data_IF_795680980804
#
_entry.id   IF_795680980804
#
_cell.length_a   1.000
_cell.length_b   1.000
_cell.length_c   1.000
_cell.angle_alpha   90.00
_cell.angle_beta   90.00
_cell.angle_gamma   90.00
#
_symmetry.space_group_name_H-M   'P 1'
#
loop_
_entity.id
_entity.type
_entity.pdbx_description
1 polymer ?
#
# COMPACT_ATOMS: atom_id res chain seq x y z
N UNK A 1 -18.80 0.96 25.65
CA UNK A 1 -18.83 1.88 24.92
C UNK A 1 -18.88 3.17 24.67
N UNK A 2 -19.05 4.16 25.40
CA UNK A 2 -18.81 5.39 25.23
C UNK A 2 -17.28 5.91 25.73
N UNK A 3 -16.57 5.21 26.41
CA UNK A 3 -14.92 5.19 26.43
C UNK A 3 -14.45 4.88 24.78
N UNK A 4 -15.19 3.86 24.08
CA UNK A 4 -14.15 3.38 23.17
C UNK A 4 -14.95 4.52 21.93
N UNK A 5 -15.86 5.33 22.42
CA UNK A 5 -16.18 6.42 21.07
C UNK A 5 -14.98 7.67 21.45
N UNK A 6 -14.72 8.29 22.75
CA UNK A 6 -14.21 8.36 23.15
C UNK A 6 -12.60 8.74 22.44
N UNK A 7 -12.33 7.60 22.57
CA UNK A 7 -10.70 7.20 22.25
C UNK A 7 -10.84 7.62 20.58
N UNK A 8 -12.08 6.97 19.79
CA UNK A 8 -12.12 7.14 17.98
C UNK A 8 -12.00 8.48 17.88
N UNK A 9 -12.86 9.36 18.84
CA UNK A 9 -12.39 11.09 18.52
C UNK A 9 -11.32 11.69 18.47
N UNK A 10 -10.60 11.04 19.62
CA UNK A 10 -9.06 11.65 20.09
C UNK A 10 -8.24 11.09 19.08
N UNK A 11 -8.25 9.90 18.74
CA UNK A 11 -7.47 8.98 17.64
C UNK A 11 -7.65 9.77 16.09
N UNK A 12 -8.87 10.34 15.80
CA UNK A 12 -8.93 11.24 14.41
C UNK A 12 -8.67 12.20 15.06
N UNK A 13 -8.81 13.43 15.96
CA UNK A 13 -8.01 14.48 16.33
C UNK A 13 -6.11 14.34 16.26
N UNK A 14 -5.66 13.24 16.72
CA UNK A 14 -4.96 13.42 16.66
C UNK A 14 -3.90 12.94 15.12
N UNK A 15 -4.58 12.13 14.35
CA UNK A 15 -4.25 11.64 12.92
C UNK A 15 -4.15 13.16 12.07
N UNK A 16 -5.12 13.96 12.23
CA UNK A 16 -4.91 15.06 11.60
C UNK A 16 -3.28 15.62 11.86
N UNK A 17 -2.75 15.80 12.40
CA UNK A 17 -1.62 16.29 12.79
C UNK A 17 -0.21 15.62 12.16
N UNK A 18 -0.89 14.21 11.09
CA UNK A 18 0.05 13.29 10.17
C UNK A 18 0.08 14.83 8.94
N UNK A 19 1.04 15.09 8.23
CA UNK A 19 0.83 15.70 7.14
C UNK A 19 0.87 14.50 6.01
N UNK A 20 1.13 13.39 5.92
CA UNK A 20 0.93 12.66 4.97
C UNK A 20 -0.10 11.69 5.81
N UNK A 21 -1.39 11.77 3.95
CA UNK A 21 -2.85 10.79 4.07
C UNK A 21 -2.71 9.26 4.22
N UNK A 22 -1.09 8.69 3.59
CA UNK A 22 -0.77 7.76 4.00
C UNK A 22 -0.19 6.98 5.42
N UNK A 23 -0.03 8.02 6.00
CA UNK A 23 0.95 7.92 7.05
C UNK A 23 -0.46 8.21 8.47
N UNK A 24 -1.47 9.11 7.87
CA UNK A 24 -2.49 9.33 8.84
C UNK A 24 -3.30 7.82 8.87
N UNK A 25 -4.00 7.40 7.60
CA UNK A 25 -4.41 6.07 7.54
C UNK A 25 -3.38 4.37 8.40
N UNK A 26 -2.56 5.01 7.75
CA UNK A 26 -1.76 3.81 8.66
C UNK A 26 -1.65 4.00 10.24
N UNK A 27 -1.41 5.39 10.90
CA UNK A 27 -2.11 5.53 12.04
C UNK A 27 -3.56 5.05 12.39
N UNK A 28 -4.30 5.08 11.86
CA UNK A 28 -5.86 5.29 12.16
C UNK A 28 -5.54 3.40 12.39
N UNK A 29 -5.43 2.53 11.69
CA UNK A 29 -5.09 1.15 11.09
C UNK A 29 -4.54 0.57 12.27
N UNK A 30 -3.17 0.70 12.68
CA UNK A 30 -2.80 0.88 14.26
C UNK A 30 -3.17 0.39 15.17
N UNK A 31 -4.02 1.75 14.92
CA UNK A 31 -4.78 2.21 16.77
C UNK A 31 -6.10 0.93 16.47
N UNK A 32 -6.89 1.13 15.54
CA UNK A 32 -7.70 0.20 15.36
C UNK A 32 -7.54 -1.50 15.49
N UNK A 33 -6.29 -1.98 14.96
CA UNK A 33 -6.29 -3.27 14.95
C UNK A 33 -6.00 -3.39 16.88
N UNK A 34 -4.97 -2.44 17.40
CA UNK A 34 -4.86 -3.01 18.48
C UNK A 34 -6.45 -2.69 19.27
N UNK A 35 -7.09 -2.02 19.34
CA UNK A 35 -8.87 -2.38 19.85
C UNK A 35 -9.01 -3.52 19.54
N UNK A 36 -9.11 -4.09 18.34
CA UNK A 36 -9.64 -5.13 17.68
C UNK A 36 -9.27 -6.48 18.34
N UNK A 37 -8.18 -6.01 18.65
CA UNK A 37 -6.48 -7.20 19.24
C UNK A 37 -7.30 -7.61 21.09
N UNK A 38 -7.91 -5.89 21.18
CA UNK A 38 -8.22 -5.85 22.54
C UNK A 38 -9.65 -6.74 23.21
N UNK A 39 -10.30 -6.41 22.15
CA UNK A 39 -11.54 -6.83 21.75
C UNK A 39 -11.74 -8.50 21.46
N UNK A 40 -10.62 -9.20 21.25
CA UNK A 40 -10.60 -10.66 20.62
C UNK A 40 -11.23 -11.25 21.69
N UNK A 41 -11.17 -11.43 23.14
CA UNK A 41 -11.90 -12.31 23.74
C UNK A 41 -13.81 -11.88 23.69
N UNK A 42 -14.42 -11.26 23.01
CA UNK A 42 -15.46 -10.92 22.82
C UNK A 42 -15.42 -10.72 21.05
N UNK A 43 -15.06 -12.00 20.50
CA UNK A 43 -15.05 -11.73 18.99
C UNK A 43 -16.49 -12.15 18.38
N UNK A 44 -17.46 -12.15 19.16
CA UNK A 44 -18.78 -12.10 18.91
C UNK A 44 -19.50 -10.87 19.04
N UNK A 45 -19.08 -10.12 19.77
CA UNK A 45 -19.31 -8.14 19.83
C UNK A 45 -19.27 -7.58 18.87
N UNK A 46 -20.87 -7.07 18.50
CA UNK A 46 -21.07 -5.91 17.90
C UNK A 46 -19.46 -4.73 17.74
N UNK A 47 -18.97 -4.56 18.62
CA UNK A 47 -17.68 -3.81 18.87
C UNK A 47 -16.63 -3.93 18.06
N UNK A 48 -16.42 -5.56 18.56
CA UNK A 48 -15.13 -6.41 17.47
C UNK A 48 -15.87 -6.11 16.10
N UNK A 49 -16.88 -6.74 15.29
CA UNK A 49 -17.37 -6.71 14.25
C UNK A 49 -16.53 -5.45 14.08
N UNK A 50 -17.34 -4.29 14.57
CA UNK A 50 -16.93 -2.94 13.61
C UNK A 50 -16.02 -2.29 13.73
N UNK A 51 -15.04 -2.89 14.86
CA UNK A 51 -13.65 -2.35 14.65
C UNK A 51 -12.51 -3.29 13.45
N UNK A 52 -12.83 -4.48 13.35
CA UNK A 52 -12.69 -4.91 12.22
C UNK A 52 -12.97 -4.50 10.97
N UNK A 53 -14.34 -4.02 10.59
CA UNK A 53 -14.33 -3.28 9.70
C UNK A 53 -13.83 -1.76 9.22
N UNK A 54 -13.66 -1.10 10.25
CA UNK A 54 -12.11 0.15 10.40
C UNK A 54 -11.06 -0.36 10.01
N UNK A 55 -10.77 -1.29 10.26
CA UNK A 55 -8.84 -1.86 9.82
C UNK A 55 -9.73 -1.84 8.68
N UNK A 56 -10.03 -2.69 7.70
CA UNK A 56 -10.34 -2.91 6.23
C UNK A 56 -10.72 -1.70 5.41
N UNK A 57 -11.35 -0.84 6.46
CA UNK A 57 -11.98 0.33 5.48
C UNK A 57 -10.49 1.19 5.49
N UNK A 58 -10.20 1.42 6.50
CA UNK A 58 -8.67 1.95 6.91
C UNK A 58 -7.65 1.09 5.96
N UNK A 59 -7.38 0.00 6.24
CA UNK A 59 -5.88 -0.64 5.10
C UNK A 59 -6.39 -0.24 3.51
N UNK A 60 -7.69 0.02 2.94
CA UNK A 60 -8.33 0.67 1.74
C UNK A 60 -8.00 2.26 1.52
N UNK A 61 -8.24 2.70 2.62
CA UNK A 61 -7.89 3.63 2.30
C UNK A 61 -6.53 4.16 1.97
N UNK A 62 -5.49 3.68 2.80
CA UNK A 62 -4.18 3.83 2.95
C UNK A 62 -3.52 2.77 1.63
N UNK A 63 -3.98 1.70 1.24
CA UNK A 63 -3.44 1.45 0.37
C UNK A 63 -3.97 2.21 -1.46
N UNK A 64 -4.97 2.29 -1.24
CA UNK A 64 -5.72 3.88 -2.21
C UNK A 64 -5.16 5.48 -2.13
N UNK A 65 -4.68 6.16 -1.38
CA UNK A 65 -3.81 7.22 -1.22
C UNK A 65 -2.30 6.91 -1.58
N UNK A 66 -2.04 6.30 -0.59
CA UNK A 66 0.00 5.91 -1.25
C UNK A 66 0.69 5.12 -1.66
N UNK A 67 -0.71 4.29 -3.21
CA UNK A 67 0.02 3.12 -4.05
C UNK A 67 -1.04 3.74 -5.20
N UNK A 68 -2.25 4.41 -5.61
CA UNK A 68 -3.09 4.54 -6.36
C UNK A 68 -1.97 5.35 -7.90
N UNK A 69 -1.62 5.97 -7.57
CA UNK A 69 -0.50 6.65 -7.87
C UNK A 69 0.58 6.27 -8.94
N UNK A 70 1.31 5.54 -8.16
CA UNK A 70 2.43 4.54 -8.58
C UNK A 70 1.61 3.52 -9.61
N UNK A 71 0.34 3.03 -9.26
CA UNK A 71 -0.41 2.03 -10.38
C UNK A 71 -0.78 2.66 -11.71
N UNK A 72 -1.10 4.46 -11.61
CA UNK A 72 -1.41 5.52 -12.89
C UNK A 72 -0.55 5.72 -13.40
N UNK A 73 0.62 5.08 -13.12
CA UNK A 73 2.13 5.13 -14.04
C UNK A 73 1.72 4.09 -15.03
N UNK A 74 0.64 3.05 -15.20
CA UNK A 74 0.80 1.94 -16.38
C UNK A 74 -0.32 2.43 -16.99
N UNK A 75 -0.05 2.05 -18.54
CA UNK A 75 -1.18 2.38 -19.50
C UNK A 75 -2.37 1.41 -19.02
N UNK A 76 -3.64 1.97 -19.45
CA UNK A 76 -5.04 0.89 -19.50
C UNK A 76 -5.14 0.43 -20.71
N UNK A 77 -4.52 1.27 -21.99
CA UNK A 77 -4.77 0.78 -23.32
C UNK A 77 -3.48 0.19 -23.96
N UNK A 78 -4.47 0.04 -25.04
CA UNK A 78 -3.15 -0.71 -26.39
C UNK A 78 -2.87 0.82 -27.19
N UNK A 79 -1.80 0.86 -27.16
CA UNK A 79 -1.69 1.63 -28.32
C UNK A 79 -1.07 1.43 -29.70
N UNK A 80 -1.30 1.51 -30.67
CA UNK A 80 -1.05 0.51 -31.76
C UNK A 80 -0.10 1.70 -32.36
N UNK A 81 1.65 0.68 -33.38
CA UNK A 81 2.20 1.47 -33.93
C UNK A 81 3.73 2.08 -32.84
N UNK A 82 4.39 2.60 -33.32
CA UNK A 82 5.88 3.21 -33.18
C UNK A 82 5.69 3.74 -31.71
N UNK A 83 4.27 4.52 -31.94
CA UNK A 83 4.01 5.72 -30.11
C UNK A 83 3.68 4.44 -29.05
N UNK A 84 3.31 3.31 -29.38
CA UNK A 84 3.47 2.07 -28.37
C UNK A 84 4.86 1.89 -27.73
N UNK A 85 5.48 1.79 -28.11
CA UNK A 85 6.90 1.64 -27.51
C UNK A 85 7.30 2.99 -26.83
N UNK A 86 6.99 4.04 -27.27
CA UNK A 86 7.86 5.06 -26.75
C UNK A 86 6.81 5.51 -25.06
N UNK A 87 5.13 4.93 -25.22
CA UNK A 87 4.95 5.32 -24.50
C UNK A 87 5.19 4.60 -22.77
N UNK A 88 4.94 3.60 -23.65
CA UNK A 88 5.03 2.02 -22.63
C UNK A 88 6.97 2.59 -22.03
N UNK A 89 7.96 2.75 -22.63
CA UNK A 89 8.82 2.94 -21.96
C UNK A 89 9.02 4.09 -21.13
N UNK A 90 8.15 5.47 -21.66
CA UNK A 90 7.61 5.96 -20.40
C UNK A 90 7.10 5.85 -19.34
N UNK A 91 6.43 5.46 -19.24
CA UNK A 91 5.73 4.94 -18.28
C UNK A 91 6.41 3.81 -17.51
N UNK A 92 7.28 2.72 -17.79
CA UNK A 92 8.14 1.97 -17.17
C UNK A 92 8.58 3.05 -16.32
N UNK A 93 9.80 3.92 -16.80
CA UNK A 93 10.56 5.19 -15.87
C UNK A 93 9.64 5.76 -14.95
N UNK A 94 8.36 6.15 -15.12
CA UNK A 94 7.57 6.81 -14.14
C UNK A 94 6.86 6.03 -13.42
N UNK A 95 6.53 4.04 -13.28
CA UNK A 95 6.81 4.06 -12.40
C UNK A 95 7.61 3.29 -10.96
N UNK A 96 8.80 2.69 -12.06
CA UNK A 96 10.12 2.79 -10.90
C UNK A 96 10.21 3.96 -10.63
N UNK A 97 10.05 5.42 -10.87
CA UNK A 97 10.65 6.59 -10.27
C UNK A 97 9.52 6.66 -8.89
N UNK A 98 8.08 6.44 -9.08
CA UNK A 98 6.78 6.56 -8.14
C UNK A 98 6.95 5.24 -6.93
N UNK A 99 7.49 4.41 -7.76
CA UNK A 99 7.65 3.40 -6.59
C UNK A 99 8.68 3.68 -5.78
N UNK A 100 9.71 3.85 -6.04
CA UNK A 100 11.36 4.48 -5.57
C UNK A 100 10.96 5.03 -4.39
N UNK A 101 10.51 6.37 -4.60
CA UNK A 101 9.66 7.63 -3.99
C UNK A 101 8.85 6.90 -3.12
N UNK A 102 7.91 6.62 -3.17
CA UNK A 102 6.69 5.59 -1.94
C UNK A 102 7.31 4.56 -1.31
N UNK A 103 8.35 3.94 -1.86
CA UNK A 103 8.78 3.04 -1.01
C UNK A 103 10.18 3.56 0.23
N UNK A 104 10.64 4.43 -0.67
CA UNK A 104 11.86 5.27 0.70
C UNK A 104 10.94 6.18 1.43
N UNK A 105 9.90 6.79 1.21
CA UNK A 105 9.21 7.37 2.32
C UNK A 105 8.97 6.42 3.36
N UNK A 106 7.92 5.43 2.97
CA UNK A 106 7.32 4.26 3.76
C UNK A 106 8.38 3.40 4.22
N UNK A 107 9.59 2.97 3.74
CA UNK A 107 10.69 2.16 4.61
C UNK A 107 10.70 2.68 6.40
N UNK A 108 10.45 4.44 6.14
CA UNK A 108 10.86 4.84 7.51
C UNK A 108 9.68 4.49 8.61
N UNK A 109 8.40 4.38 8.07
CA UNK A 109 7.95 4.33 8.64
C UNK A 109 7.88 2.75 9.97
N UNK A 110 6.36 3.08 10.69
CA UNK A 110 6.89 1.98 12.12
C UNK A 110 5.35 1.32 11.71
N UNK A 111 5.09 -0.09 11.73
CA UNK A 111 3.84 -0.85 12.33
C UNK A 111 4.56 -1.76 13.68
N UNK A 112 4.41 -1.82 14.65
CA UNK A 112 4.41 -2.73 15.95
C UNK A 112 3.93 -3.66 16.19
N UNK A 113 2.44 -4.04 15.29
CA UNK A 113 2.26 -5.50 15.18
C UNK A 113 2.62 -6.20 14.15
N UNK A 114 3.26 -7.32 14.35
CA UNK A 114 4.06 -7.97 13.41
C UNK A 114 3.04 -8.71 12.00
N UNK A 115 1.63 -9.11 12.56
CA UNK A 115 0.74 -9.89 11.96
C UNK A 115 0.25 -8.26 11.14
N UNK A 116 -0.53 -7.19 11.45
CA UNK A 116 -0.69 -6.43 10.85
C UNK A 116 0.27 -5.64 9.70
N UNK A 117 1.75 -6.06 10.13
CA UNK A 117 2.80 -5.51 9.54
C UNK A 117 2.43 -6.50 7.86
N UNK A 118 2.29 -8.03 8.46
CA UNK A 118 2.77 -8.77 7.12
C UNK A 118 1.03 -8.71 6.36
N UNK A 119 0.57 -8.72 6.82
CA UNK A 119 -0.79 -8.55 6.13
C UNK A 119 -0.97 -6.43 5.42
N UNK A 120 -0.40 -5.88 5.86
CA UNK A 120 -0.12 -4.25 5.28
C UNK A 120 0.97 -4.82 3.73
N UNK A 121 2.17 -5.52 4.14
CA UNK A 121 2.82 -5.90 2.77
C UNK A 121 2.47 -6.69 1.97
N UNK A 122 1.68 -7.90 2.20
CA UNK A 122 1.18 -8.78 1.45
C UNK A 122 0.04 -7.87 0.08
N UNK A 123 -0.57 -6.74 1.09
CA UNK A 123 -2.07 -6.00 0.21
C UNK A 123 -1.69 -5.50 -0.55
N UNK A 124 -0.14 -4.67 -0.35
CA UNK A 124 1.32 -3.75 -1.03
C UNK A 124 1.56 -4.76 -2.48
N UNK A 125 2.24 -5.94 -1.97
CA UNK A 125 2.61 -6.55 -2.95
C UNK A 125 1.50 -7.16 -4.23
N UNK A 126 0.48 -7.82 -3.81
CA UNK A 126 -0.89 -8.24 -3.89
C UNK A 126 -1.01 -7.16 -5.25
N UNK A 127 -1.39 -5.51 -4.74
CA UNK A 127 -1.86 -4.99 -5.34
C UNK A 127 -1.33 -4.19 -6.72
N UNK A 128 0.32 -3.76 -6.32
CA UNK A 128 1.18 -3.04 -6.99
C UNK A 128 2.29 -4.12 -7.89
N UNK A 129 2.86 -5.26 -7.51
CA UNK A 129 3.26 -6.26 -8.11
C UNK A 129 2.05 -7.19 -9.17
N UNK A 130 1.15 -7.05 -8.80
CA UNK A 130 0.39 -7.73 -9.54
C UNK A 130 0.41 -6.73 -10.94
N UNK A 131 -0.39 -5.94 -10.54
CA UNK A 131 -0.33 -4.88 -11.90
C UNK A 131 0.56 -4.93 -12.87
N UNK A 132 2.08 -4.87 -12.08
CA UNK A 132 3.16 -4.41 -12.57
C UNK A 132 3.73 -5.53 -13.66
N UNK A 133 3.17 -7.06 -13.03
CA UNK A 133 3.65 -8.44 -13.80
C UNK A 133 2.80 -8.18 -14.74
N UNK A 134 1.49 -8.10 -14.77
CA UNK A 134 0.56 -8.02 -16.08
C UNK A 134 0.77 -7.17 -16.69
N UNK A 135 1.41 -5.68 -16.79
CA UNK A 135 2.16 -4.81 -16.80
C UNK A 135 3.13 -5.51 -18.28
N UNK A 136 4.13 -5.74 -17.70
CA UNK A 136 5.35 -6.23 -18.28
C UNK A 136 4.94 -7.78 -19.11
N UNK A 137 4.32 -8.80 -18.95
CA UNK A 137 3.62 -9.58 -19.86
C UNK A 137 3.59 -8.92 -20.99
N UNK A 138 2.05 -8.17 -20.61
CA UNK A 138 1.29 -7.51 -21.87
C UNK A 138 2.36 -6.46 -22.89
N UNK A 139 3.56 -6.56 -22.38
CA UNK A 139 4.56 -5.69 -23.27
C UNK A 139 6.09 -6.40 -22.93
N UNK A 140 6.47 -7.72 -23.64
CA UNK A 140 7.58 -7.98 -23.51
C UNK A 140 8.59 -7.50 -24.16
N UNK A 141 8.28 -6.57 -24.94
CA UNK A 141 9.02 -5.48 -25.81
C UNK A 141 10.14 -4.76 -24.47
N UNK A 142 9.76 -4.64 -23.19
CA UNK A 142 10.26 -4.00 -22.31
C UNK A 142 11.90 -5.14 -21.21
N UNK A 143 11.19 -6.03 -21.56
CA UNK A 143 12.11 -7.28 -21.16
C UNK A 143 13.79 -6.35 -21.05
N UNK A 144 13.90 -5.83 -22.53
CA UNK A 144 15.14 -4.87 -22.93
C UNK A 144 15.50 -4.08 -22.38
N UNK A 145 14.72 -3.20 -21.66
CA UNK A 145 14.52 -1.83 -20.81
C UNK A 145 14.57 -2.09 -19.17
N UNK A 146 14.09 -2.87 -18.86
CA UNK A 146 14.26 -3.62 -17.21
C UNK A 146 16.03 -3.60 -16.94
N UNK A 147 16.60 -2.80 -16.54
CA UNK A 147 17.57 -2.81 -16.08
C UNK A 147 17.45 -4.27 -15.53
N UNK A 148 18.72 -5.00 -16.09
CA UNK A 148 18.66 -6.53 -15.68
C UNK A 148 18.56 -7.21 -14.30
N UNK A 149 18.89 -6.41 -13.24
CA UNK A 149 18.77 -6.49 -12.34
C UNK A 149 18.20 -5.80 -10.85
N UNK A 150 17.20 -5.03 -11.52
CA UNK A 150 17.19 -3.62 -9.94
C UNK A 150 15.68 -3.22 -9.87
N UNK A 151 15.02 -3.36 -11.67
CA UNK A 151 13.61 -3.28 -11.32
C UNK A 151 12.94 -5.00 -11.98
N UNK A 152 12.76 -5.93 -11.97
CA UNK A 152 12.51 -7.09 -11.88
C UNK A 152 11.50 -7.29 -10.72
N UNK A 153 10.56 -7.69 -10.83
CA UNK A 153 8.88 -8.04 -10.30
C UNK A 153 9.67 -8.61 -8.82
N UNK A 154 10.51 -9.37 -8.34
CA UNK A 154 10.94 -10.29 -7.86
C UNK A 154 12.08 -9.32 -6.75
N UNK A 155 12.22 -8.21 -7.26
CA UNK A 155 13.55 -7.48 -6.45
C UNK A 155 12.40 -6.44 -5.78
N UNK A 156 11.27 -5.68 -6.47
CA UNK A 156 10.16 -5.08 -5.88
C UNK A 156 9.78 -5.57 -4.82
N UNK A 157 9.38 -6.87 -5.11
CA UNK A 157 8.40 -8.15 -4.09
C UNK A 157 9.27 -7.69 -2.66
N UNK A 158 10.49 -7.99 -3.03
CA UNK A 158 11.47 -8.31 -1.74
C UNK A 158 11.53 -6.98 -1.03
N UNK A 159 11.87 -5.64 -1.88
CA UNK A 159 12.02 -4.31 -1.33
C UNK A 159 10.42 -3.97 -0.40
N UNK A 160 9.90 -4.22 -1.04
CA UNK A 160 8.17 -4.51 -0.63
C UNK A 160 8.46 -5.06 1.12
N UNK A 161 8.76 -6.46 1.19
CA UNK A 161 9.12 -7.12 2.10
C UNK A 161 9.75 -6.60 3.26
N UNK A 162 10.76 -5.16 3.09
CA UNK A 162 11.66 -4.49 4.19
C UNK A 162 10.38 -3.53 4.17
N UNK A 163 9.55 -3.08 4.13
CA UNK A 163 8.46 -1.93 4.70
C UNK A 163 8.11 -2.09 6.47
N UNK A 164 8.00 -0.85 7.08
CA UNK A 164 7.30 -0.85 8.40
C UNK A 164 8.57 -1.36 9.49
N UNK A 165 9.62 -1.18 9.24
CA UNK A 165 10.75 -1.78 9.62
C UNK A 165 11.61 -0.89 10.91
N UNK A 166 11.12 0.87 10.38
CA UNK A 166 11.68 2.12 10.79
C UNK A 166 11.34 1.99 12.41
#
# INVERSE_FOLDING_TARGET
>A
MAQLIMLKDLLFTKSESCSDQGLRYLFLLNNSYFVAHMLSESSSSPAYLNELHYCEKYMDSYLDVSWRHVLACIPKSRFPGPIHCWINTSSLVKFELAFHKTYQTQKLWKVLDPWLRDALRRAIIERVITGYRNYLEEHSELEKHIGRESSSPEVLEEMLGELFEG
#
